data_IF_370348284683
#
_entry.id   IF_370348284683
#
_cell.length_a   1.000
_cell.length_b   1.000
_cell.length_c   1.000
_cell.angle_alpha   90.00
_cell.angle_beta   90.00
_cell.angle_gamma   90.00
#
_symmetry.space_group_name_H-M   'P 1'
#
loop_
_entity.id
_entity.type
_entity.pdbx_description
1 polymer ?
#
# COMPACT_ATOMS: atom_id res chain seq x y z
N UNK A 1 -20.83 14.34 13.84
CA UNK A 1 -20.34 13.96 12.68
C UNK A 1 -19.16 13.56 12.70
N UNK A 2 -18.21 13.42 13.75
CA UNK A 2 -16.96 12.81 13.42
C UNK A 2 -16.78 10.98 13.72
N UNK A 3 -17.66 10.53 14.61
CA UNK A 3 -17.83 9.04 14.65
C UNK A 3 -18.40 8.84 13.64
N UNK A 4 -19.06 9.24 12.63
CA UNK A 4 -18.92 8.35 11.12
C UNK A 4 -17.73 8.73 10.13
N UNK A 5 -17.10 9.59 9.99
CA UNK A 5 -15.98 9.58 9.48
C UNK A 5 -14.79 8.54 9.74
N UNK A 6 -14.64 8.34 11.38
CA UNK A 6 -13.36 7.63 11.77
C UNK A 6 -13.99 6.29 11.19
N UNK A 7 -15.62 5.60 10.89
CA UNK A 7 -15.85 4.34 10.83
C UNK A 7 -15.48 4.25 8.83
N UNK A 8 -15.85 4.87 8.10
CA UNK A 8 -15.41 5.67 7.13
C UNK A 8 -14.41 5.13 6.80
N UNK A 9 -13.17 5.86 7.21
CA UNK A 9 -11.73 5.28 7.43
C UNK A 9 -11.18 4.26 7.99
N UNK A 10 -12.15 3.71 8.78
CA UNK A 10 -11.57 2.04 9.14
C UNK A 10 -11.97 0.89 7.94
N UNK A 11 -13.41 1.11 7.67
CA UNK A 11 -13.57 0.39 6.45
C UNK A 11 -12.81 0.43 5.00
N UNK A 12 -12.62 1.73 4.93
CA UNK A 12 -11.85 2.22 3.64
C UNK A 12 -10.42 1.54 3.69
N UNK A 13 -9.74 1.59 5.14
CA UNK A 13 -8.31 1.18 5.22
C UNK A 13 -8.67 -0.29 5.22
N UNK A 14 -9.45 -1.28 5.47
CA UNK A 14 -9.75 -2.86 5.74
C UNK A 14 -9.88 -2.88 4.20
N UNK A 15 -11.21 -1.85 3.69
CA UNK A 15 -10.97 -2.36 1.91
C UNK A 15 -9.68 -2.04 1.32
N UNK A 16 -8.84 -1.41 1.91
CA UNK A 16 -7.78 -1.06 0.98
C UNK A 16 -6.56 -2.30 1.02
N UNK A 17 -6.44 -2.64 2.38
CA UNK A 17 -5.63 -3.76 2.74
C UNK A 17 -6.10 -5.52 2.19
N UNK A 18 -7.10 -5.62 2.15
CA UNK A 18 -7.57 -6.33 1.28
C UNK A 18 -7.17 -6.40 0.01
N UNK A 19 -7.69 -5.38 -0.93
CA UNK A 19 -7.03 -5.76 -2.22
C UNK A 19 -5.88 -5.27 -2.12
N UNK A 20 -4.63 -4.89 -1.72
CA UNK A 20 -3.39 -4.93 -1.68
C UNK A 20 -3.28 -6.47 -1.73
N UNK A 21 -3.90 -6.91 -0.14
CA UNK A 21 -3.20 -8.66 0.07
C UNK A 21 -3.39 -9.65 -1.46
N UNK A 22 -4.94 -9.04 -1.28
CA UNK A 22 -5.03 -9.92 -3.16
C UNK A 22 -4.18 -9.77 -4.36
N UNK A 23 -3.72 -8.60 -4.59
CA UNK A 23 -2.60 -8.18 -5.46
C UNK A 23 -1.55 -9.19 -5.48
N UNK A 24 -1.14 -8.94 -3.90
CA UNK A 24 -0.11 -9.49 -3.80
C UNK A 24 0.13 -11.31 -3.79
N UNK A 25 -1.14 -11.74 -3.39
CA UNK A 25 -1.50 -13.20 -3.92
C UNK A 25 -1.44 -13.48 -4.97
N UNK A 26 -1.95 -12.25 -5.77
CA UNK A 26 -2.05 -12.48 -7.50
C UNK A 26 -0.34 -12.88 -8.22
N UNK A 27 0.12 -12.06 -7.91
CA UNK A 27 1.94 -11.80 -7.91
C UNK A 27 2.70 -13.24 -7.81
N UNK A 28 2.21 -13.54 -6.37
CA UNK A 28 3.18 -14.71 -6.14
C UNK A 28 2.24 -15.63 -6.78
N UNK A 29 0.98 -16.04 -7.14
CA UNK A 29 0.54 -17.12 -7.86
C UNK A 29 1.04 -17.20 -9.35
N UNK A 30 1.53 -16.16 -9.71
CA UNK A 30 1.60 -16.06 -11.29
C UNK A 30 3.43 -15.83 -11.21
N UNK A 31 3.91 -16.20 -9.70
CA UNK A 31 5.57 -16.40 -9.50
C UNK A 31 5.64 -18.09 -10.02
N UNK A 32 4.69 -18.82 -8.47
CA UNK A 32 4.61 -19.96 -8.69
C UNK A 32 4.30 -21.04 -9.76
N UNK A 33 3.05 -20.57 -10.45
CA UNK A 33 2.38 -21.12 -11.04
C UNK A 33 3.17 -20.74 -12.90
N UNK A 34 3.53 -19.73 -12.97
CA UNK A 34 4.18 -18.99 -14.45
C UNK A 34 2.85 -19.00 -15.49
N UNK A 35 2.78 -19.74 -16.39
CA UNK A 35 2.17 -19.61 -17.28
C UNK A 35 0.83 -20.75 -17.12
N UNK A 36 0.50 -20.95 -16.12
CA UNK A 36 -0.59 -22.36 -15.66
C UNK A 36 -1.40 -21.10 -14.84
N UNK A 37 -1.13 -20.14 -14.38
CA UNK A 37 -1.76 -19.22 -13.51
C UNK A 37 -2.75 -18.67 -13.45
N UNK A 38 -3.65 -19.30 -14.83
CA UNK A 38 -4.29 -18.37 -15.65
C UNK A 38 -4.70 -16.49 -15.57
N UNK A 39 -5.80 -16.21 -16.88
CA UNK A 39 -5.55 -15.10 -17.24
C UNK A 39 -5.42 -13.84 -16.33
N UNK A 40 -6.51 -13.98 -15.67
CA UNK A 40 -7.09 -13.12 -14.65
C UNK A 40 -5.38 -13.01 -13.84
N UNK A 41 -4.96 -13.67 -12.90
CA UNK A 41 -4.02 -13.74 -11.90
C UNK A 41 -3.01 -13.23 -12.81
N UNK A 42 -2.31 -13.55 -14.22
CA UNK A 42 -0.94 -13.29 -14.69
C UNK A 42 -1.58 -11.71 -15.23
N UNK A 43 -2.49 -11.10 -15.56
CA UNK A 43 -2.98 -10.07 -16.03
C UNK A 43 -2.83 -9.21 -14.68
N UNK A 44 -3.08 -9.13 -13.48
CA UNK A 44 -3.00 -8.35 -12.48
C UNK A 44 -1.71 -8.50 -11.95
N UNK A 45 -0.90 -9.67 -11.94
CA UNK A 45 0.40 -9.29 -11.73
C UNK A 45 1.30 -8.41 -12.91
N UNK A 46 0.96 -8.51 -14.04
CA UNK A 46 1.90 -7.81 -15.07
C UNK A 46 1.32 -6.81 -14.81
N UNK A 47 -0.07 -5.59 -14.35
CA UNK A 47 0.21 -4.83 -13.75
C UNK A 47 0.81 -4.12 -12.69
N UNK A 48 0.86 -4.65 -12.02
CA UNK A 48 1.05 -4.73 -10.49
C UNK A 48 3.06 -4.57 -10.95
N UNK A 49 3.45 -5.32 -11.77
CA UNK A 49 4.59 -5.09 -12.02
C UNK A 49 5.09 -4.04 -12.86
N UNK A 50 4.01 -3.41 -13.77
CA UNK A 50 4.10 -2.77 -14.89
C UNK A 50 4.26 -1.57 -13.88
N UNK A 51 3.18 -1.25 -13.12
CA UNK A 51 3.09 -0.05 -12.25
C UNK A 51 4.32 -0.41 -11.95
N UNK A 52 5.07 -1.44 -10.96
CA UNK A 52 6.27 -0.77 -10.01
C UNK A 52 7.26 -0.53 -10.98
N UNK A 53 7.76 -0.82 -12.34
CA UNK A 53 8.36 -0.29 -13.23
C UNK A 53 8.65 1.43 -13.81
N UNK A 54 7.04 0.89 -14.29
CA UNK A 54 6.86 2.76 -14.30
C UNK A 54 7.24 3.92 -13.38
N UNK A 55 7.18 3.15 -12.19
CA UNK A 55 7.31 4.31 -11.22
C UNK A 55 8.71 4.87 -11.20
N UNK A 56 8.83 6.07 -11.10
CA UNK A 56 10.38 6.28 -11.19
C UNK A 56 10.97 6.83 -9.78
N UNK A 57 12.44 6.48 -9.53
CA UNK A 57 13.12 6.25 -8.60
C UNK A 57 12.84 7.76 -7.81
N UNK A 58 12.93 8.74 -8.88
CA UNK A 58 13.00 9.89 -7.77
C UNK A 58 11.17 9.70 -6.89
N UNK A 59 10.27 8.94 -7.61
CA UNK A 59 8.86 9.40 -6.88
C UNK A 59 8.79 8.37 -5.53
N UNK A 60 9.43 7.21 -5.68
CA UNK A 60 9.54 6.47 -4.04
C UNK A 60 10.72 7.29 -3.25
N UNK A 61 11.16 8.36 -3.78
CA UNK A 61 12.49 9.17 -2.81
C UNK A 61 11.36 9.91 -2.26
N UNK A 62 10.80 10.60 -2.87
CA UNK A 62 9.67 11.72 -2.58
C UNK A 62 9.17 11.48 -1.52
N UNK A 63 7.87 10.11 -1.80
CA UNK A 63 7.19 9.60 -1.22
C UNK A 63 8.00 9.21 0.65
N UNK A 64 8.85 8.48 0.38
CA UNK A 64 9.63 8.26 1.65
C UNK A 64 9.94 9.20 1.98
N UNK A 65 10.51 9.82 2.13
CA UNK A 65 11.25 11.30 2.26
C UNK A 65 9.74 12.49 3.13
N UNK A 66 8.76 12.14 2.61
CA UNK A 66 7.38 12.80 3.25
C UNK A 66 7.51 11.68 4.20
N UNK A 67 7.10 10.77 4.07
CA UNK A 67 6.57 9.54 5.58
C UNK A 67 7.59 9.80 6.45
N UNK A 68 9.34 10.14 6.10
CA UNK A 68 9.75 10.18 6.81
C UNK A 68 9.87 10.98 7.93
N UNK A 69 9.46 12.29 7.01
CA UNK A 69 9.19 13.41 7.46
C UNK A 69 7.98 13.42 8.36
N UNK A 70 7.15 13.37 8.00
CA UNK A 70 5.33 13.17 8.89
C UNK A 70 5.84 12.36 10.09
N UNK A 71 6.74 11.05 10.18
CA UNK A 71 7.22 10.28 11.31
C UNK A 71 8.27 10.95 12.43
N UNK A 72 9.20 11.65 11.76
CA UNK A 72 9.46 12.70 12.72
C UNK A 72 8.83 13.54 13.23
N UNK A 73 7.85 14.67 12.40
CA UNK A 73 7.09 15.47 13.27
C UNK A 73 5.91 14.61 14.22
N UNK A 74 5.10 13.78 14.04
CA UNK A 74 4.53 12.97 15.04
C UNK A 74 5.52 12.82 16.03
N UNK A 75 6.39 12.10 16.01
CA UNK A 75 7.07 11.52 17.11
C UNK A 75 7.51 12.78 18.02
N UNK A 76 7.68 14.03 17.24
CA UNK A 76 7.88 15.01 18.10
C UNK A 76 6.19 15.37 19.03
N UNK A 77 5.61 15.48 18.10
CA UNK A 77 4.33 15.92 19.16
C UNK A 77 3.86 14.79 20.27
N UNK A 78 4.26 13.55 20.13
CA UNK A 78 3.77 12.51 21.02
C UNK A 78 4.79 12.59 22.19
N UNK A 79 6.01 13.13 22.24
CA UNK A 79 6.39 13.31 23.12
C UNK A 79 6.88 14.73 24.28
N UNK A 80 5.40 15.07 23.77
CA UNK A 80 4.59 16.26 24.58
C UNK A 80 3.47 16.18 25.71
N UNK A 81 3.42 14.74 25.93
CA UNK A 81 2.64 14.49 27.30
C UNK A 81 3.96 14.28 28.49
N UNK A 82 3.96 15.41 29.33
CA UNK A 82 4.28 15.17 30.78
C UNK A 82 3.85 14.08 31.25
N UNK A 83 3.93 13.30 31.76
CA UNK A 83 3.80 12.62 32.97
C UNK A 83 4.06 13.28 34.32
#
# INVERSE_FOLDING_TARGET
MEKKIRQFTKYGWLAVEVSLLLVVLCVLLNIILGKESGGFISSVAANALDFMQKVPAGTLLGVFLILVLYWIIKSKDSSKDPH
#
